data_IF_943778896662
#
_entry.id   IF_943778896662
#
_cell.length_a   1.000
_cell.length_b   1.000
_cell.length_c   1.000
_cell.angle_alpha   90.00
_cell.angle_beta   90.00
_cell.angle_gamma   90.00
#
_symmetry.space_group_name_H-M   'P 1'
#
loop_
_entity.id
_entity.type
_entity.pdbx_description
1 polymer ?
#
# COMPACT_ATOMS: atom_id res chain seq x y z
N UNK A 1 -12.68 23.40 11.33
CA UNK A 1 -13.15 22.28 12.11
C UNK A 1 -12.34 21.36 10.92
N UNK A 2 -11.11 21.68 10.34
CA UNK A 2 -10.07 20.83 10.82
C UNK A 2 -8.91 21.59 10.55
N UNK A 3 -8.07 21.73 11.40
CA UNK A 3 -6.80 22.57 11.01
C UNK A 3 -5.52 21.44 10.89
N UNK A 4 -5.09 21.28 10.01
CA UNK A 4 -3.98 20.29 9.30
C UNK A 4 -2.67 20.72 10.14
N UNK A 5 -2.13 21.47 11.04
CA UNK A 5 -0.91 21.83 11.58
C UNK A 5 -0.12 20.41 12.63
N UNK A 6 0.45 19.58 11.19
CA UNK A 6 1.23 18.38 11.48
C UNK A 6 1.75 18.38 10.29
N UNK A 7 3.32 18.09 10.07
CA UNK A 7 4.27 18.16 9.07
C UNK A 7 3.81 16.50 8.59
N UNK A 8 3.15 16.43 7.39
CA UNK A 8 2.84 15.25 7.03
C UNK A 8 4.23 14.69 6.33
N UNK A 9 5.10 14.55 6.57
CA UNK A 9 5.73 13.41 5.80
C UNK A 9 5.14 12.24 5.26
N UNK A 10 4.41 12.15 3.87
CA UNK A 10 4.34 11.72 3.28
C UNK A 10 4.84 10.91 2.67
N UNK A 11 5.28 9.89 3.43
CA UNK A 11 6.40 9.08 2.66
C UNK A 11 5.60 8.24 1.14
N UNK A 12 5.55 9.06 0.27
CA UNK A 12 5.38 8.49 -0.83
C UNK A 12 6.52 7.69 -1.14
N UNK A 13 7.03 6.57 -0.71
CA UNK A 13 7.99 5.59 -1.23
C UNK A 13 8.09 5.58 -2.13
N UNK A 14 8.73 6.69 -2.99
CA UNK A 14 9.11 6.51 -4.26
C UNK A 14 9.92 5.19 -5.28
N UNK A 15 9.07 4.33 -5.36
CA UNK A 15 9.13 3.27 -5.85
C UNK A 15 8.79 2.53 -7.57
N UNK A 16 8.72 3.58 -7.85
CA UNK A 16 7.93 3.89 -9.44
C UNK A 16 8.75 3.60 -10.83
N UNK A 17 10.22 3.17 -10.41
CA UNK A 17 11.20 2.49 -11.28
C UNK A 17 11.64 1.22 -10.99
N UNK A 18 11.89 -0.06 -11.78
CA UNK A 18 12.64 -0.85 -11.80
C UNK A 18 12.01 -1.99 -12.12
N UNK A 19 11.96 -2.39 -13.78
CA UNK A 19 11.04 -3.61 -14.07
C UNK A 19 12.16 -4.34 -14.06
N UNK A 20 11.56 -5.60 -13.20
CA UNK A 20 11.86 -7.09 -14.19
C UNK A 20 11.07 -8.23 -13.23
N UNK A 21 10.49 -8.92 -14.07
CA UNK A 21 10.37 -10.38 -14.14
C UNK A 21 10.39 -11.48 -12.88
N UNK A 22 9.19 -11.79 -12.12
CA UNK A 22 8.71 -13.23 -11.61
C UNK A 22 6.86 -13.36 -11.63
N UNK A 23 6.94 -14.14 -11.79
CA UNK A 23 5.50 -14.81 -11.86
C UNK A 23 4.91 -15.61 -10.75
N UNK A 24 3.64 -14.64 -10.31
CA UNK A 24 3.12 -15.34 -9.25
C UNK A 24 1.19 -14.84 -9.15
N UNK A 25 0.66 -15.47 -9.26
CA UNK A 25 -1.30 -15.25 -8.93
C UNK A 25 -1.54 -14.82 -10.45
N UNK A 26 -2.07 -15.84 -11.46
CA UNK A 26 -3.30 -15.58 -12.43
C UNK A 26 -4.59 -15.74 -11.50
N UNK A 27 -5.65 -14.61 -11.56
CA UNK A 27 -6.95 -15.01 -11.62
C UNK A 27 -7.42 -15.39 -13.53
N UNK A 28 -8.03 -16.30 -13.27
CA UNK A 28 -8.49 -16.35 -14.44
C UNK A 28 -9.16 -15.21 -15.80
N UNK A 29 -9.94 -14.37 -14.82
CA UNK A 29 -10.33 -13.28 -15.07
C UNK A 29 -9.82 -12.17 -15.63
N UNK A 30 -10.05 -11.87 -16.67
CA UNK A 30 -9.07 -10.40 -17.36
C UNK A 30 -9.84 -9.09 -16.47
N UNK A 31 -9.50 -8.32 -15.19
CA UNK A 31 -9.83 -7.26 -14.80
C UNK A 31 -10.28 -5.97 -15.77
N UNK A 32 -10.60 -5.49 -16.08
CA UNK A 32 -10.85 -3.73 -16.67
C UNK A 32 -9.97 -3.44 -15.76
N UNK A 33 -9.84 -3.35 -14.54
CA UNK A 33 -8.90 -2.33 -14.00
C UNK A 33 -7.54 -2.81 -13.89
N UNK A 34 -6.80 -2.10 -14.64
CA UNK A 34 -5.05 -1.67 -14.84
C UNK A 34 -4.33 -1.28 -13.68
N UNK A 35 -3.99 -1.75 -13.18
CA UNK A 35 -3.22 -1.10 -11.67
C UNK A 35 -2.30 -0.67 -12.18
N UNK A 36 -1.51 -0.79 -13.10
CA UNK A 36 0.02 0.01 -13.91
C UNK A 36 -0.57 1.75 -14.26
N UNK A 37 -1.65 1.73 -14.81
CA UNK A 37 -2.20 2.67 -14.87
C UNK A 37 -2.54 3.82 -13.75
N UNK A 38 -3.40 3.16 -12.98
CA UNK A 38 -3.57 3.94 -11.61
C UNK A 38 -2.20 4.36 -10.80
N UNK A 39 -1.38 3.38 -10.91
CA UNK A 39 -0.12 3.77 -9.86
C UNK A 39 0.57 4.87 -10.72
N UNK A 40 0.45 4.86 -11.89
CA UNK A 40 0.97 6.12 -12.66
C UNK A 40 0.33 7.66 -12.63
N UNK A 41 -0.92 7.35 -12.52
CA UNK A 41 -1.79 8.70 -11.79
C UNK A 41 -1.93 8.84 -10.65
N UNK A 42 -1.90 8.07 -9.75
CA UNK A 42 -1.73 8.42 -8.29
C UNK A 42 -0.11 8.80 -8.06
N UNK A 43 1.04 8.78 -9.02
CA UNK A 43 2.05 9.15 -8.54
C UNK A 43 2.48 10.26 -9.30
N UNK A 44 2.07 10.80 -10.28
CA UNK A 44 1.86 12.00 -11.32
C UNK A 44 0.65 12.93 -10.85
N UNK A 45 -0.12 12.29 -10.62
CA UNK A 45 -0.86 13.45 -10.53
C UNK A 45 -1.53 13.81 -9.27
N UNK A 46 -3.07 14.88 -9.44
CA UNK A 46 -3.52 15.23 -8.20
C UNK A 46 -4.12 13.87 -7.93
N UNK A 47 -3.79 13.01 -6.53
CA UNK A 47 -4.65 11.87 -6.01
C UNK A 47 -5.97 12.24 -5.65
N UNK A 48 -6.27 13.32 -5.15
CA UNK A 48 -7.38 13.57 -4.46
C UNK A 48 -8.73 14.42 -5.64
N UNK A 49 -7.95 15.00 -6.43
CA UNK A 49 -8.85 15.06 -7.81
C UNK A 49 -8.71 14.26 -9.13
N UNK A 50 -7.59 13.74 -9.41
CA UNK A 50 -7.93 13.14 -10.31
C UNK A 50 -7.48 11.20 -10.10
N UNK A 51 -6.56 11.24 -9.50
CA UNK A 51 -7.00 9.27 -9.45
C UNK A 51 -7.79 8.83 -8.57
N UNK A 52 -8.13 9.45 -7.71
CA UNK A 52 -9.08 9.09 -6.70
C UNK A 52 -10.54 8.62 -7.33
N UNK A 53 -11.46 9.76 -7.99
CA UNK A 53 -12.00 9.63 -9.08
C UNK A 53 -12.08 8.66 -9.98
N UNK A 54 -10.80 8.27 -10.70
CA UNK A 54 -10.21 7.59 -11.68
C UNK A 54 -10.64 6.33 -10.83
N UNK A 55 -10.01 5.81 -9.98
CA UNK A 55 -9.99 4.18 -9.41
C UNK A 55 -11.48 4.24 -8.85
N UNK A 56 -12.07 4.65 -8.41
CA UNK A 56 -13.66 4.56 -8.06
C UNK A 56 -14.48 4.30 -9.57
N UNK A 57 -13.99 4.95 -10.38
CA UNK A 57 -14.98 4.65 -11.77
C UNK A 57 -14.58 3.40 -12.52
N UNK A 58 -12.77 3.09 -12.05
CA UNK A 58 -12.60 1.46 -13.44
C UNK A 58 -12.48 0.60 -12.49
N UNK A 59 -13.07 0.86 -10.73
CA UNK A 59 -12.51 -0.02 -9.86
C UNK A 59 -13.34 -1.38 -9.98
N UNK A 60 -12.94 -2.48 -10.41
CA UNK A 60 -13.53 -3.64 -10.43
C UNK A 60 -13.54 -4.35 -8.96
N UNK A 61 -14.75 -4.52 -8.42
CA UNK A 61 -14.73 -5.32 -7.10
C UNK A 61 -14.49 -6.70 -7.21
N UNK A 62 -14.76 -7.45 -8.05
CA UNK A 62 -14.33 -8.75 -8.70
C UNK A 62 -13.59 -9.46 -8.41
N UNK A 63 -12.50 -8.62 -9.03
CA UNK A 63 -11.00 -8.72 -9.29
C UNK A 63 -10.90 -7.66 -8.30
N UNK A 64 -10.51 -6.88 -7.42
CA UNK A 64 -9.92 -6.88 -6.43
C UNK A 64 -10.83 -6.47 -5.25
N UNK A 65 -9.51 -6.49 -4.05
CA UNK A 65 -10.06 -6.20 -2.58
C UNK A 65 -9.50 -4.47 -2.30
N UNK A 66 -10.05 -4.24 -0.90
CA UNK A 66 -9.47 -3.64 -0.67
C UNK A 66 -9.52 -3.72 0.83
N UNK A 67 -8.15 -3.62 0.84
CA UNK A 67 -8.25 -4.01 2.98
C UNK A 67 -7.62 -2.57 3.42
N UNK A 68 -8.17 -2.45 4.39
CA UNK A 68 -7.11 -1.38 5.40
C UNK A 68 -6.50 -2.00 6.41
N UNK A 69 -5.38 -1.63 6.81
CA UNK A 69 -4.22 -1.82 7.73
C UNK A 69 -4.12 -1.11 9.08
N UNK A 70 -4.06 -0.99 10.19
CA UNK A 70 -3.50 -0.50 11.45
C UNK A 70 -2.43 -0.66 11.75
N UNK A 71 -1.24 -0.57 12.29
CA UNK A 71 0.03 -1.16 13.32
C UNK A 71 -0.61 -1.64 14.93
N UNK A 72 -0.65 -2.60 15.39
CA UNK A 72 -1.05 -2.85 16.43
C UNK A 72 -0.75 -2.75 17.86
N UNK A 73 0.55 -2.46 17.44
CA UNK A 73 1.99 -2.51 18.51
C UNK A 73 2.06 -0.78 18.28
N UNK A 74 1.18 0.27 18.11
CA UNK A 74 1.97 1.85 18.58
C UNK A 74 3.16 1.78 19.40
N UNK A 75 3.22 1.58 20.61
CA UNK A 75 4.15 1.50 21.77
C UNK A 75 5.31 0.77 21.86
N UNK A 76 5.43 0.12 20.62
CA UNK A 76 6.45 -0.12 19.74
C UNK A 76 7.24 0.69 19.13
N UNK A 77 6.88 1.66 18.25
CA UNK A 77 7.43 3.03 17.31
C UNK A 77 7.86 3.75 18.35
N UNK A 78 9.18 3.75 18.53
CA UNK A 78 10.22 4.48 19.17
C UNK A 78 10.32 5.96 18.53
N UNK A 79 11.12 6.16 17.53
CA UNK A 79 11.56 6.86 16.44
C UNK A 79 11.05 6.75 15.35
N UNK A 80 10.12 7.93 14.77
CA UNK A 80 9.64 8.41 12.94
C UNK A 80 10.60 7.57 12.29
N UNK A 81 11.62 8.08 12.17
CA UNK A 81 12.51 6.88 10.90
C UNK A 81 12.92 5.69 11.31
N UNK A 82 12.64 5.45 12.30
CA UNK A 82 12.66 3.58 12.47
C UNK A 82 11.58 2.99 12.25
N UNK A 83 10.34 4.13 12.72
CA UNK A 83 8.93 3.01 11.58
C UNK A 83 8.89 3.26 10.77
N UNK A 84 10.06 4.43 9.46
CA UNK A 84 9.79 4.66 8.08
C UNK A 84 10.50 3.37 7.69
N UNK A 85 11.86 2.84 8.31
CA UNK A 85 12.64 1.59 7.99
C UNK A 85 11.87 0.36 8.24
N UNK A 86 11.28 0.10 9.68
CA UNK A 86 9.77 -1.39 9.14
C UNK A 86 9.48 -0.86 8.32
N UNK A 87 8.91 0.15 7.82
CA UNK A 87 7.70 -0.14 6.68
C UNK A 87 8.43 -0.47 5.15
N UNK A 88 9.39 0.41 5.06
CA UNK A 88 10.48 0.01 3.99
C UNK A 88 11.27 -1.54 3.99
N UNK A 89 11.02 -2.08 4.91
CA UNK A 89 11.81 -3.59 4.96
C UNK A 89 10.75 -4.61 4.73
N UNK A 90 9.55 -4.34 5.36
CA UNK A 90 8.25 -5.02 5.00
C UNK A 90 7.64 -4.68 3.61
N UNK A 91 8.18 -3.71 2.71
CA UNK A 91 8.25 -3.54 1.22
C UNK A 91 9.18 -4.17 0.24
N UNK A 92 10.62 -4.08 0.96
CA UNK A 92 10.93 -5.00 0.27
C UNK A 92 11.12 -6.54 0.34
N UNK A 93 10.54 -7.04 1.54
CA UNK A 93 10.25 -8.65 1.53
C UNK A 93 9.09 -8.81 0.44
N UNK A 94 7.66 -7.85 0.53
CA UNK A 94 6.47 -7.72 -1.13
C UNK A 94 6.89 -7.70 -1.93
N UNK A 95 8.41 -7.30 -2.51
CA UNK A 95 8.70 -6.94 -3.77
C UNK A 95 8.28 -7.65 -4.99
N UNK A 96 7.97 -9.14 -4.37
CA UNK A 96 7.07 -10.17 -5.41
C UNK A 96 5.92 -9.89 -6.03
N UNK A 97 5.02 -9.38 -4.37
CA UNK A 97 4.02 -9.14 -4.67
C UNK A 97 3.57 -7.74 -5.34
N UNK A 98 4.10 -7.00 -5.16
CA UNK A 98 3.93 -5.57 -5.64
C UNK A 98 3.63 -5.53 -7.26
N UNK A 99 3.70 -6.74 -7.76
CA UNK A 99 2.79 -6.57 -9.32
C UNK A 99 1.27 -6.76 -9.33
N UNK A 100 1.15 -7.57 -8.65
CA UNK A 100 -0.73 -7.89 -8.37
C UNK A 100 -1.43 -7.13 -6.93
N UNK A 101 -0.25 -6.58 -6.37
CA UNK A 101 -0.94 -5.26 -5.16
C UNK A 101 -0.48 -3.77 -5.28
N UNK A 102 -1.23 -2.99 -4.75
CA UNK A 102 -0.59 -1.48 -4.81
C UNK A 102 -0.93 -1.47 -2.98
N UNK A 103 -0.06 -0.97 -2.19
CA UNK A 103 -0.35 -0.43 -1.25
C UNK A 103 0.01 1.65 -0.60
N UNK A 104 -1.03 2.19 0.06
CA UNK A 104 -0.16 3.36 0.52
C UNK A 104 -0.41 3.10 1.70
N UNK A 105 0.75 3.28 2.88
CA UNK A 105 1.02 3.06 4.13
C UNK A 105 1.74 4.74 4.70
N UNK A 106 0.79 4.88 5.96
CA UNK A 106 1.40 6.45 6.37
C UNK A 106 1.44 6.37 7.77
N UNK A 107 2.65 6.86 8.21
CA UNK A 107 3.15 7.30 9.34
C UNK A 107 2.84 8.60 9.87
N UNK A 108 1.42 8.26 11.12
CA UNK A 108 1.33 9.26 11.94
C UNK A 108 1.86 10.02 12.95
N UNK A 109 1.99 10.95 13.40
CA UNK A 109 2.25 11.02 14.86
C UNK A 109 3.84 11.70 15.01
N UNK A 110 4.38 11.65 16.01
CA UNK A 110 5.66 12.43 16.28
C UNK A 110 6.86 11.15 16.99
N UNK A 111 7.64 11.69 17.30
CA UNK A 111 8.09 10.42 18.05
C UNK A 111 8.20 10.12 19.31
N UNK A 112 7.81 8.77 19.53
CA UNK A 112 7.28 8.21 20.79
C UNK A 112 6.13 8.07 21.14
N UNK A 113 5.27 8.94 20.20
CA UNK A 113 3.71 8.74 19.70
C UNK A 113 3.53 9.25 18.36
N UNK A 114 3.73 7.53 17.96
CA UNK A 114 3.39 7.70 16.43
C UNK A 114 2.72 6.22 15.75
N UNK A 115 2.10 6.26 14.66
CA UNK A 115 1.21 5.02 14.56
C UNK A 115 0.86 5.27 12.89
N UNK A 116 1.22 3.70 12.59
CA UNK A 116 1.35 2.93 11.47
C UNK A 116 -0.09 2.81 10.49
N UNK A 117 -0.83 3.20 9.69
CA UNK A 117 -1.94 2.99 9.33
C UNK A 117 -1.68 3.18 7.07
N UNK A 118 -2.83 2.47 6.56
CA UNK A 118 -2.60 2.10 5.53
C UNK A 118 -3.54 1.67 4.60
N UNK A 119 -3.55 1.56 3.10
CA UNK A 119 -4.78 0.91 2.45
C UNK A 119 -4.06 -0.10 1.60
N UNK A 120 -4.22 -1.35 1.82
CA UNK A 120 -3.84 -2.03 0.52
C UNK A 120 -5.24 -2.33 -0.26
N UNK A 121 -4.57 -2.73 -1.70
CA UNK A 121 -5.19 -3.03 -3.17
C UNK A 121 -5.02 -4.21 -3.13
N UNK A 122 -5.20 -5.58 -3.78
CA UNK A 122 -5.02 -6.69 -3.79
C UNK A 122 -5.54 -7.24 -4.77
N UNK A 123 -5.03 -7.92 -5.57
CA UNK A 123 -6.16 -8.86 -6.65
C UNK A 123 -6.54 -9.83 -6.13
N UNK A 124 -7.87 -10.57 -5.97
CA UNK A 124 -8.50 -11.33 -5.43
C UNK A 124 -9.31 -11.12 -4.55
N UNK A 125 -10.35 -11.66 -4.03
CA UNK A 125 -11.15 -11.67 -3.10
C UNK A 125 -10.81 -11.77 -1.49
N UNK A 126 -9.57 -13.00 -1.33
CA UNK A 126 -8.69 -13.45 -0.24
C UNK A 126 -7.73 -12.51 -0.10
N UNK A 127 -7.13 -12.72 1.09
CA UNK A 127 -5.72 -11.64 1.65
C UNK A 127 -4.96 -12.14 1.25
N UNK A 128 -3.76 -11.48 0.09
CA UNK A 128 -2.36 -11.56 -0.38
C UNK A 128 -1.79 -12.45 0.47
N UNK A 129 -1.55 -12.34 1.93
CA UNK A 129 -0.53 -12.81 2.86
C UNK A 129 -0.77 -13.96 3.22
N UNK A 130 -2.45 -14.76 2.75
CA UNK A 130 -2.10 -16.13 3.28
C UNK A 130 -2.15 -16.86 2.00
N UNK A 131 -1.83 -16.03 0.61
CA UNK A 131 -1.60 -17.23 -0.36
C UNK A 131 -0.11 -17.88 -0.49
N UNK A 132 0.87 -16.87 0.11
CA UNK A 132 2.51 -17.12 0.25
C UNK A 132 2.82 -17.18 1.73
N UNK A 133 3.74 -18.65 2.62
CA UNK A 133 4.00 -18.23 3.64
C UNK A 133 5.24 -17.45 3.78
N UNK A 134 6.22 -17.06 2.43
CA UNK A 134 7.24 -16.48 2.72
C UNK A 134 6.33 -14.49 3.30
N UNK A 135 4.94 -14.05 2.71
CA UNK A 135 4.62 -12.78 3.08
C UNK A 135 3.98 -12.75 4.54
N UNK A 136 3.88 -13.80 5.49
CA UNK A 136 3.59 -13.98 6.84
C UNK A 136 3.91 -13.75 7.94
N UNK A 137 5.27 -13.41 7.35
CA UNK A 137 6.31 -12.73 8.39
C UNK A 137 6.11 -11.65 9.37
N UNK A 138 5.44 -10.32 8.92
CA UNK A 138 4.75 -9.41 9.37
C UNK A 138 3.29 -8.56 9.53
N UNK A 139 2.89 -9.99 9.25
CA UNK A 139 1.06 -9.96 8.92
C UNK A 139 0.45 -10.01 10.46
N UNK A 140 1.00 -10.72 11.11
CA UNK A 140 0.29 -10.46 12.50
C UNK A 140 0.01 -9.38 14.01
#
# INVERSE_FOLDING_TARGET
LWSLSGSVVTLVTQWSLWSLSGHCGHSPVPSPFILDEFKRKYSNEDTLGVALPHFWEHFDREGWSLWYCQYRYPEELSQTFMSCNLITGMFQRLDKLRKNAFASVILFGSDHDSSISGVWLLRGQELAFTLCPDWQVDYE
#
